data_IF_403210691572
#
_entry.id   IF_403210691572
#
_cell.length_a   1.000
_cell.length_b   1.000
_cell.length_c   1.000
_cell.angle_alpha   90.00
_cell.angle_beta   90.00
_cell.angle_gamma   90.00
#
_symmetry.space_group_name_H-M   'P 1'
#
loop_
_entity.id
_entity.type
_entity.pdbx_description
1 polymer ?
#
# COMPACT_ATOMS: atom_id res chain seq x y z
N UNK A 1 -18.74 -5.19 -43.06
CA UNK A 1 -18.78 -6.73 -42.33
C UNK A 1 -18.93 -7.00 -41.02
N UNK A 2 -20.14 -7.47 -40.85
CA UNK A 2 -20.64 -7.62 -39.18
C UNK A 2 -19.93 -8.46 -38.54
N UNK A 3 -19.24 -8.39 -37.49
CA UNK A 3 -18.27 -9.53 -36.73
C UNK A 3 -19.35 -10.05 -36.10
N UNK A 4 -19.43 -11.45 -36.05
CA UNK A 4 -20.80 -12.53 -35.22
C UNK A 4 -19.49 -12.38 -33.61
N UNK A 5 -20.26 -11.77 -32.85
CA UNK A 5 -20.18 -12.39 -31.66
C UNK A 5 -20.13 -14.06 -30.96
N UNK A 6 -19.19 -14.07 -30.82
CA UNK A 6 -19.34 -15.56 -30.04
C UNK A 6 -20.58 -15.53 -29.02
N UNK A 7 -21.16 -16.64 -28.96
CA UNK A 7 -22.51 -17.13 -27.99
C UNK A 7 -21.87 -16.71 -26.78
N UNK A 8 -20.65 -16.98 -25.97
CA UNK A 8 -20.07 -17.06 -24.86
C UNK A 8 -19.20 -16.03 -24.71
N UNK A 9 -19.19 -15.01 -25.26
CA UNK A 9 -18.82 -13.65 -24.93
C UNK A 9 -19.06 -12.86 -24.04
N UNK A 10 -18.60 -13.25 -22.85
CA UNK A 10 -19.14 -11.83 -21.52
C UNK A 10 -18.91 -10.81 -22.17
N UNK A 11 -19.53 -9.95 -22.10
CA UNK A 11 -19.10 -8.18 -22.34
C UNK A 11 -17.74 -7.70 -21.17
N UNK A 12 -17.44 -7.13 -21.54
CA UNK A 12 -16.01 -6.15 -20.53
C UNK A 12 -16.79 -5.11 -19.99
N UNK A 13 -17.01 -4.83 -18.74
CA UNK A 13 -17.97 -4.10 -18.19
C UNK A 13 -17.32 -2.70 -17.56
N UNK A 14 -16.03 -3.04 -17.55
CA UNK A 14 -14.63 -1.99 -16.76
C UNK A 14 -13.67 -2.19 -16.51
N UNK A 15 -13.02 -1.58 -16.07
CA UNK A 15 -11.26 -1.78 -15.12
C UNK A 15 -11.09 -1.14 -13.92
N UNK A 16 -10.91 -1.93 -12.74
CA UNK A 16 -10.20 -1.66 -11.63
C UNK A 16 -9.33 -1.79 -11.53
N UNK A 17 -8.55 -0.73 -11.06
CA UNK A 17 -7.15 -0.25 -11.59
C UNK A 17 -6.16 -0.22 -10.03
N UNK A 18 -5.06 -0.76 -9.52
CA UNK A 18 -3.99 -0.38 -8.72
C UNK A 18 -3.69 1.15 -8.95
N UNK A 19 -3.13 1.76 -7.77
CA UNK A 19 -2.86 3.58 -7.91
C UNK A 19 -1.46 3.27 -8.71
N UNK A 20 -0.54 2.43 -8.81
CA UNK A 20 0.61 2.20 -10.24
C UNK A 20 0.07 1.89 -11.33
N UNK A 21 -1.03 1.18 -11.68
CA UNK A 21 -1.74 0.64 -12.94
C UNK A 21 -2.60 1.84 -13.33
N UNK A 22 -2.70 3.17 -12.87
CA UNK A 22 -3.27 4.34 -13.46
C UNK A 22 -2.86 4.92 -15.07
N UNK A 23 -1.57 4.33 -15.72
CA UNK A 23 -1.52 4.68 -17.12
C UNK A 23 -2.46 3.61 -17.94
N UNK A 24 -3.20 2.60 -17.45
CA UNK A 24 -4.13 2.02 -18.10
C UNK A 24 -5.45 2.66 -18.24
N UNK A 25 -5.86 3.92 -17.68
CA UNK A 25 -7.14 4.56 -18.16
C UNK A 25 -6.88 5.00 -19.32
N UNK A 26 -5.62 5.29 -20.32
CA UNK A 26 -5.99 5.51 -21.71
C UNK A 26 -6.10 4.35 -22.39
N UNK A 27 -5.84 3.19 -21.79
CA UNK A 27 -6.42 1.88 -22.65
C UNK A 27 -8.15 1.61 -22.84
N UNK A 28 -8.22 1.71 -21.48
CA UNK A 28 -9.54 2.04 -20.63
C UNK A 28 -10.31 3.09 -22.03
N UNK A 29 -10.05 4.09 -21.53
CA UNK A 29 -10.56 4.88 -23.06
C UNK A 29 -10.79 4.78 -24.47
N UNK A 30 -9.99 4.24 -24.95
CA UNK A 30 -9.69 3.57 -26.07
C UNK A 30 -10.31 2.55 -26.52
N UNK A 31 -10.79 1.68 -25.30
CA UNK A 31 -12.10 0.44 -25.34
C UNK A 31 -13.19 0.88 -25.31
N UNK A 32 -13.65 2.17 -24.77
CA UNK A 32 -14.83 2.73 -24.24
C UNK A 32 -15.29 2.11 -23.12
N UNK A 33 -14.53 1.76 -21.79
CA UNK A 33 -14.62 1.37 -20.87
C UNK A 33 -14.15 2.20 -19.89
N UNK A 34 -15.35 1.97 -18.75
CA UNK A 34 -15.01 2.77 -17.37
C UNK A 34 -14.19 2.47 -16.56
N UNK A 35 -13.23 2.44 -15.66
CA UNK A 35 -11.83 3.03 -15.26
C UNK A 35 -12.42 3.20 -13.46
N UNK A 36 -12.22 2.23 -12.58
CA UNK A 36 -12.14 2.15 -11.33
C UNK A 36 -10.65 2.58 -10.38
N UNK A 37 -10.14 3.13 -9.57
CA UNK A 37 -8.83 3.31 -8.52
C UNK A 37 -9.64 2.07 -7.41
N UNK A 38 -9.06 1.50 -7.53
CA UNK A 38 -8.55 0.30 -6.29
C UNK A 38 -7.58 0.89 -5.17
N UNK A 39 -8.06 1.73 -4.36
CA UNK A 39 -6.59 2.72 -3.13
C UNK A 39 -6.70 1.54 -2.37
N UNK A 40 -5.02 1.14 -2.57
CA UNK A 40 -4.66 -0.42 -1.45
C UNK A 40 -4.23 0.65 -0.22
N UNK A 41 -4.32 2.13 -0.20
CA UNK A 41 -3.53 2.61 1.04
C UNK A 41 -4.22 2.99 1.77
N UNK A 42 -4.64 3.91 2.65
CA UNK A 42 -4.97 3.89 3.77
C UNK A 42 -5.79 5.63 3.57
N UNK A 43 -6.54 5.99 4.22
CA UNK A 43 -7.69 7.55 3.37
C UNK A 43 -6.46 8.94 4.21
N UNK A 44 -5.79 8.61 4.61
CA UNK A 44 -4.94 9.82 4.43
C UNK A 44 -3.85 9.62 3.10
N UNK A 45 -3.03 8.77 3.27
CA UNK A 45 -1.93 8.86 2.17
C UNK A 45 -3.45 9.18 1.14
N UNK A 46 -4.39 9.29 0.56
CA UNK A 46 -5.61 9.36 -0.15
C UNK A 46 -5.71 11.01 -0.14
N UNK A 47 -5.93 11.60 0.80
CA UNK A 47 -5.68 12.56 1.62
C UNK A 47 -4.61 13.16 1.13
N UNK A 48 -3.34 12.81 1.19
CA UNK A 48 -2.04 13.41 0.48
C UNK A 48 -2.50 13.24 -0.82
N UNK A 49 -2.92 12.54 -1.54
CA UNK A 49 -2.80 12.73 -3.47
C UNK A 49 -3.45 13.68 -3.60
N UNK A 50 -4.88 14.40 -2.76
CA UNK A 50 -5.79 15.38 -3.60
C UNK A 50 -5.33 16.68 -3.51
N UNK A 51 -4.20 17.26 -2.12
CA UNK A 51 -3.58 18.58 -1.91
C UNK A 51 -2.07 18.46 -2.62
N UNK A 52 -1.49 17.84 -2.41
CA UNK A 52 -0.31 17.85 -3.51
C UNK A 52 -0.66 18.27 -4.79
N UNK A 53 -1.52 17.42 -5.65
CA UNK A 53 -1.82 18.30 -7.12
C UNK A 53 -2.17 19.67 -7.12
N UNK A 54 -2.75 20.31 -5.74
CA UNK A 54 -3.45 21.96 -5.85
C UNK A 54 -1.82 22.26 -5.31
N UNK A 55 -1.11 22.04 -4.10
CA UNK A 55 0.25 22.70 -4.00
C UNK A 55 1.22 22.56 -5.37
N UNK A 56 1.27 21.40 -6.01
CA UNK A 56 2.03 21.82 -7.29
C UNK A 56 1.86 22.40 -8.54
N UNK A 57 0.85 22.66 -8.17
CA UNK A 57 -0.03 24.03 -9.21
C UNK A 57 0.80 25.39 -8.71
N UNK A 58 1.05 25.34 -7.39
CA UNK A 58 1.07 26.86 -6.97
C UNK A 58 2.57 26.79 -6.61
N UNK A 59 3.41 26.00 -6.70
CA UNK A 59 4.99 25.98 -5.33
C UNK A 59 5.62 25.50 -6.67
N UNK A 60 5.36 24.33 -7.60
CA UNK A 60 6.24 23.39 -8.53
C UNK A 60 6.88 23.08 -8.52
N UNK A 61 7.76 22.93 -6.71
CA UNK A 61 9.03 21.89 -6.40
C UNK A 61 8.34 21.15 -5.10
N UNK A 62 9.44 20.04 -4.94
CA UNK A 62 9.30 18.70 -4.61
C UNK A 62 9.21 19.29 -2.98
N UNK A 63 8.91 18.61 -1.57
CA UNK A 63 8.58 18.61 -0.34
C UNK A 63 10.03 18.98 0.40
N UNK A 64 10.80 19.98 0.93
CA UNK A 64 11.87 19.97 1.66
C UNK A 64 11.27 19.66 3.37
N UNK A 65 12.14 19.21 3.98
CA UNK A 65 11.80 18.79 5.63
C UNK A 65 12.08 20.15 6.34
N UNK A 66 12.59 21.27 5.57
CA UNK A 66 12.37 22.62 6.34
C UNK A 66 10.59 23.47 6.04
N UNK A 67 9.96 22.72 5.34
CA UNK A 67 8.65 23.01 5.10
C UNK A 67 7.69 22.97 5.68
N UNK A 68 6.58 23.94 6.17
CA UNK A 68 5.89 23.77 7.31
C UNK A 68 5.26 22.48 6.94
N UNK A 69 4.78 22.57 8.41
CA UNK A 69 4.02 21.18 8.23
C UNK A 69 2.37 21.36 7.40
N UNK A 70 2.07 20.14 7.10
CA UNK A 70 0.78 19.90 6.15
C UNK A 70 -0.22 20.30 6.25
N UNK A 71 -1.42 21.36 6.11
CA UNK A 71 -2.39 21.14 6.46
C UNK A 71 -3.63 19.85 5.60
N UNK A 72 -3.97 18.63 5.89
CA UNK A 72 -4.30 17.87 5.53
C UNK A 72 -6.04 17.33 5.61
N UNK A 73 -7.11 17.84 5.16
CA UNK A 73 -8.34 17.18 5.27
C UNK A 73 -8.70 16.10 6.19
N UNK A 74 -7.51 14.84 5.66
CA UNK A 74 -7.81 13.72 6.11
C UNK A 74 -7.36 13.40 7.67
N UNK A 75 -6.10 14.36 8.06
CA UNK A 75 -5.68 14.62 9.37
C UNK A 75 -6.28 15.48 10.27
N UNK A 76 -5.99 14.79 11.87
CA UNK A 76 -6.67 15.98 12.63
C UNK A 76 -5.59 16.97 12.98
N UNK A 77 -4.81 16.96 12.74
CA UNK A 77 -2.76 17.64 13.18
C UNK A 77 -2.70 17.90 11.80
N UNK A 78 -1.97 18.86 12.08
CA UNK A 78 -0.83 19.43 10.57
C UNK A 78 0.26 17.87 11.04
N UNK A 79 0.11 17.31 9.44
CA UNK A 79 1.45 16.71 9.15
C UNK A 79 3.12 16.55 8.51
N UNK A 80 3.65 16.74 9.69
CA UNK A 80 5.52 17.00 9.23
C UNK A 80 5.62 16.34 7.80
N UNK A 81 6.70 17.31 7.42
CA UNK A 81 7.08 16.93 6.27
C UNK A 81 7.97 15.53 5.78
N UNK A 82 8.73 15.06 7.08
CA UNK A 82 9.55 14.36 7.48
C UNK A 82 8.79 12.46 7.57
N UNK A 83 7.32 13.02 7.94
CA UNK A 83 6.67 11.35 7.73
C UNK A 83 5.90 11.16 6.26
N UNK A 84 6.00 11.79 5.77
CA UNK A 84 5.59 11.60 4.36
C UNK A 84 5.90 10.70 3.63
N UNK A 85 5.63 9.77 2.46
CA UNK A 85 6.59 8.68 1.72
C UNK A 85 7.80 9.39 0.96
N UNK A 86 8.54 8.94 1.23
CA UNK A 86 9.62 9.35 0.12
C UNK A 86 9.69 10.27 -1.26
N UNK A 87 8.76 9.68 -1.69
CA UNK A 87 8.47 10.00 -3.28
C UNK A 87 8.06 11.33 -3.34
N UNK A 88 7.40 12.43 -2.07
CA UNK A 88 7.41 13.65 -2.51
C UNK A 88 8.31 14.26 -2.17
N UNK A 89 9.82 13.88 -1.63
CA UNK A 89 10.59 14.94 -1.28
C UNK A 89 12.14 14.06 -2.16
N UNK A 90 11.45 13.28 -3.18
CA UNK A 90 12.46 12.23 -4.13
C UNK A 90 12.64 13.42 -5.67
N UNK A 91 13.83 14.08 -5.71
CA UNK A 91 14.11 14.71 -6.71
C UNK A 91 14.46 13.74 -8.26
N UNK A 92 14.86 12.90 -7.87
CA UNK A 92 15.16 11.71 -9.07
C UNK A 92 14.30 11.18 -9.72
N UNK A 93 12.55 11.60 -9.89
CA UNK A 93 11.17 11.82 -10.37
C UNK A 93 10.36 10.72 -9.57
N UNK A 94 10.64 10.36 -8.21
CA UNK A 94 10.01 10.04 -7.58
C UNK A 94 8.71 11.31 -7.59
N UNK A 95 8.94 12.25 -7.19
CA UNK A 95 7.79 13.72 -7.14
C UNK A 95 7.35 14.15 -8.33
N UNK A 96 7.61 13.83 -9.56
CA UNK A 96 7.27 13.82 -10.96
C UNK A 96 6.26 12.54 -10.75
N UNK A 97 6.37 11.30 -10.58
CA UNK A 97 5.64 9.98 -11.21
C UNK A 97 4.65 10.61 -9.97
N UNK A 98 4.54 10.58 -8.72
CA UNK A 98 3.61 10.79 -7.29
C UNK A 98 2.62 12.05 -7.81
N UNK A 99 3.08 13.22 -8.40
CA UNK A 99 1.78 14.18 -9.00
C UNK A 99 1.38 13.52 -10.13
N UNK A 100 2.42 13.47 -11.51
CA UNK A 100 1.56 12.49 -12.55
C UNK A 100 0.62 11.66 -12.02
N UNK A 101 0.45 10.61 -10.85
CA UNK A 101 -0.72 9.85 -10.67
C UNK A 101 -1.65 10.62 -9.68
N UNK A 102 -0.91 11.17 -8.83
CA UNK A 102 -2.02 12.39 -8.44
C UNK A 102 -3.19 12.76 -9.07
N UNK A 103 -2.67 13.64 -10.47
CA UNK A 103 -2.98 14.49 -11.57
C UNK A 103 -4.50 13.36 -12.03
N UNK A 104 -3.96 11.66 -12.31
CA UNK A 104 -5.18 11.08 -12.86
C UNK A 104 -6.34 10.89 -11.79
N UNK A 105 -5.72 10.84 -10.81
CA UNK A 105 -7.37 10.23 -9.60
C UNK A 105 -8.55 11.40 -10.82
N UNK A 106 -8.44 12.40 -10.89
CA UNK A 106 -9.91 13.35 -11.58
C UNK A 106 -10.17 12.53 -12.93
N UNK A 107 -8.98 11.67 -13.65
CA UNK A 107 -9.51 10.84 -14.59
C UNK A 107 -10.37 9.49 -14.17
N UNK A 108 -10.33 8.86 -13.16
CA UNK A 108 -10.67 8.02 -12.85
C UNK A 108 -12.58 8.33 -12.73
N UNK A 109 -13.18 7.59 -13.39
CA UNK A 109 -14.56 7.87 -13.91
C UNK A 109 -14.93 9.11 -14.49
N UNK A 110 -15.25 8.82 -15.89
CA UNK A 110 -15.50 9.78 -16.86
C UNK A 110 -16.94 8.93 -17.65
N UNK A 111 -17.97 7.76 -16.85
CA UNK A 111 -18.66 7.60 -18.14
C UNK A 111 -20.28 7.86 -17.32
N UNK A 112 -20.79 7.88 -15.81
CA UNK A 112 -21.38 8.28 -15.23
C UNK A 112 -21.79 9.43 -14.45
N UNK A 113 -23.03 9.92 -14.33
CA UNK A 113 -22.72 11.04 -13.67
C UNK A 113 -23.02 10.41 -12.05
N UNK A 114 -22.09 11.41 -11.31
CA UNK A 114 -22.10 11.24 -9.97
C UNK A 114 -22.86 10.99 -9.18
N UNK A 115 -23.44 10.09 -8.27
CA UNK A 115 -24.31 10.29 -6.91
C UNK A 115 -23.45 11.61 -6.08
N UNK A 116 -25.01 12.64 -6.37
CA UNK A 116 -24.78 13.74 -5.72
C UNK A 116 -23.36 14.14 -4.55
N UNK A 117 -23.00 13.15 -3.98
CA UNK A 117 -22.12 13.00 -2.49
C UNK A 117 -21.48 12.06 -3.10
N UNK A 118 -19.97 12.36 -2.91
CA UNK A 118 -18.71 10.71 -3.00
C UNK A 118 -18.30 10.36 -4.19
N UNK A 119 -17.47 10.39 -4.52
CA UNK A 119 -16.58 9.97 -5.51
C UNK A 119 -15.58 8.67 -5.73
N UNK A 120 -15.73 8.34 -4.10
CA UNK A 120 -15.21 7.34 -3.09
C UNK A 120 -16.02 6.67 -2.30
N UNK A 121 -15.50 5.28 -2.85
CA UNK A 121 -16.28 3.89 -1.91
C UNK A 121 -15.65 3.28 -1.03
N UNK A 122 -16.26 3.47 0.40
CA UNK A 122 -15.86 2.34 1.48
C UNK A 122 -15.98 1.19 1.35
N UNK A 123 -15.15 0.36 0.80
CA UNK A 123 -15.60 -1.14 0.29
C UNK A 123 -15.39 -2.25 1.84
N UNK A 124 -14.94 -1.10 2.92
CA UNK A 124 -14.47 -2.10 4.15
C UNK A 124 -12.91 -2.61 4.04
N UNK A 125 -12.57 -3.18 5.13
CA UNK A 125 -11.43 -4.15 5.12
C UNK A 125 -11.23 -5.31 4.53
N UNK A 126 -11.14 -5.17 3.27
CA UNK A 126 -10.80 -6.56 1.83
C UNK A 126 -9.47 -7.34 2.35
N UNK A 127 -9.77 -8.51 3.53
CA UNK A 127 -8.61 -9.18 3.90
C UNK A 127 -8.79 -10.82 3.06
N UNK A 128 -7.85 -11.02 2.80
CA UNK A 128 -7.72 -12.59 1.85
C UNK A 128 -7.55 -13.17 3.64
N UNK A 129 -8.43 -13.95 4.05
CA UNK A 129 -8.26 -15.34 5.39
C UNK A 129 -8.47 -16.45 4.55
N UNK A 130 -8.23 -16.74 3.42
CA UNK A 130 -8.06 -17.84 2.77
C UNK A 130 -6.45 -18.71 2.88
N UNK A 131 -5.63 -17.28 2.68
CA UNK A 131 -4.27 -17.30 2.69
C UNK A 131 -4.02 -17.91 1.22
N UNK A 132 -2.60 -17.50 0.31
CA UNK A 132 -2.36 -18.04 -0.08
C UNK A 132 -1.46 -19.68 -0.04
N UNK A 133 -2.34 -20.74 -0.21
CA UNK A 133 -1.72 -21.72 -0.16
C UNK A 133 -0.63 -22.25 -0.85
N UNK A 134 0.84 -22.09 -0.66
CA UNK A 134 1.96 -21.73 -1.47
C UNK A 134 2.64 -23.10 -0.65
N UNK A 135 2.72 -24.00 -1.72
CA UNK A 135 3.21 -25.58 -1.05
C UNK A 135 2.68 -25.92 0.01
N UNK A 136 3.33 -27.37 0.30
CA UNK A 136 2.85 -28.45 1.83
C UNK A 136 3.86 -28.17 2.53
N UNK A 137 5.11 -27.08 2.57
CA UNK A 137 5.98 -26.65 3.61
C UNK A 137 5.04 -25.58 4.46
N UNK A 138 4.71 -24.55 3.94
CA UNK A 138 4.15 -23.42 4.39
C UNK A 138 3.23 -23.48 5.27
N UNK A 139 2.01 -24.72 4.88
CA UNK A 139 1.13 -25.34 5.78
C UNK A 139 1.67 -25.95 7.25
N UNK A 140 2.72 -26.86 7.06
CA UNK A 140 3.19 -27.33 8.11
C UNK A 140 3.79 -26.16 8.89
N UNK A 141 4.37 -25.36 8.76
CA UNK A 141 5.18 -24.12 9.50
C UNK A 141 3.73 -23.35 10.25
N UNK A 142 2.91 -23.32 9.28
CA UNK A 142 1.66 -22.62 9.89
C UNK A 142 1.09 -23.40 10.78
N UNK A 143 1.05 -24.24 11.16
CA UNK A 143 0.60 -25.22 12.17
C UNK A 143 1.21 -25.32 14.09
N UNK A 144 2.73 -24.97 13.19
CA UNK A 144 3.54 -24.86 14.38
C UNK A 144 2.92 -23.86 15.00
N UNK A 145 2.95 -22.68 14.31
CA UNK A 145 3.08 -21.34 15.19
C UNK A 145 1.68 -21.42 15.45
N UNK A 146 0.26 -21.94 15.16
CA UNK A 146 -0.57 -21.38 15.45
C UNK A 146 -0.52 -22.77 17.37
N UNK A 147 0.18 -23.67 16.52
CA UNK A 147 -0.52 -24.26 18.02
C UNK A 147 0.43 -24.20 19.23
N UNK A 148 1.94 -23.06 18.66
CA UNK A 148 2.32 -22.67 19.76
C UNK A 148 1.76 -21.03 20.30
N UNK A 149 1.25 -20.48 19.67
CA UNK A 149 -0.19 -19.23 19.84
C UNK A 149 -0.85 -20.17 20.94
N UNK A 150 -1.12 -20.92 20.75
CA UNK A 150 -2.57 -21.20 21.52
C UNK A 150 -1.75 -22.16 22.99
N UNK A 151 -1.10 -22.06 22.65
CA UNK A 151 0.20 -22.62 24.03
C UNK A 151 0.30 -21.38 24.86
N UNK A 152 0.04 -20.12 24.99
CA UNK A 152 0.88 -19.01 25.44
C UNK A 152 -0.66 -18.02 26.30
N UNK A 153 -0.69 -17.23 27.38
CA UNK A 153 -1.76 -16.63 27.79
C UNK A 153 -2.14 -15.92 26.67
N UNK A 154 -3.44 -15.53 27.05
CA UNK A 154 -4.41 -14.55 26.03
C UNK A 154 -3.80 -13.03 26.11
N UNK A 155 -3.42 -12.13 25.14
CA UNK A 155 -3.04 -11.13 24.82
C UNK A 155 -1.53 -11.20 26.08
N UNK A 156 -0.36 -11.93 25.52
CA UNK A 156 0.47 -11.97 26.23
C UNK A 156 1.53 -12.17 25.39
N UNK A 157 1.20 -12.21 23.84
CA UNK A 157 2.54 -12.40 22.63
C UNK A 157 2.35 -10.97 22.01
N UNK A 158 3.74 -10.48 21.74
CA UNK A 158 3.86 -9.26 20.73
C UNK A 158 4.06 -10.34 19.45
N UNK A 159 3.63 -9.65 18.68
CA UNK A 159 3.48 -9.79 16.99
C UNK A 159 4.54 -8.46 16.40
N UNK A 160 6.11 -9.23 15.70
CA UNK A 160 6.84 -7.85 15.42
C UNK A 160 6.58 -8.33 13.50
N UNK A 161 6.35 -7.64 12.56
CA UNK A 161 6.56 -7.67 11.05
C UNK A 161 6.73 -6.46 10.85
N UNK A 162 7.55 -6.29 9.76
CA UNK A 162 7.91 -5.00 9.28
C UNK A 162 7.12 -4.70 7.15
N UNK A 163 6.25 -6.06 7.17
CA UNK A 163 5.94 -6.19 5.96
C UNK A 163 7.00 -6.67 4.95
N UNK A 164 6.51 -7.24 3.66
CA UNK A 164 7.51 -7.83 2.32
C UNK A 164 8.14 -6.55 2.12
N UNK A 165 7.93 -5.09 1.94
CA UNK A 165 9.38 -4.39 1.60
C UNK A 165 10.20 -3.87 3.24
N UNK A 166 9.59 -4.23 4.14
CA UNK A 166 10.68 -3.85 4.97
C UNK A 166 11.89 -4.68 5.12
N UNK A 167 13.02 -3.96 4.90
CA UNK A 167 14.53 -5.05 5.62
C UNK A 167 15.30 -4.16 6.02
N UNK A 168 15.97 -4.08 6.68
CA UNK A 168 16.81 -3.47 7.65
C UNK A 168 18.38 -4.30 7.46
N UNK A 169 19.90 -3.09 7.78
CA UNK A 169 21.13 -3.50 8.17
C UNK A 169 21.32 -4.66 9.32
N UNK A 170 22.33 -5.49 9.01
CA UNK A 170 22.34 -6.17 9.98
C UNK A 170 22.74 -5.73 11.37
N UNK A 171 23.58 -4.14 11.79
CA UNK A 171 23.69 -3.78 13.10
C UNK A 171 22.27 -3.54 13.72
N UNK A 172 20.77 -2.92 12.48
CA UNK A 172 19.41 -2.73 13.09
C UNK A 172 19.08 -4.24 13.31
N UNK A 173 19.24 -4.58 12.21
CA UNK A 173 18.36 -6.15 12.99
C UNK A 173 19.20 -7.24 14.09
N UNK A 174 20.46 -6.76 14.10
CA UNK A 174 20.66 -6.99 15.78
C UNK A 174 20.75 -6.34 17.18
N UNK A 175 20.56 -4.92 17.15
CA UNK A 175 19.89 -3.98 18.43
C UNK A 175 18.12 -4.50 18.07
N UNK A 176 17.55 -4.81 17.09
CA UNK A 176 16.48 -5.22 17.50
C UNK A 176 15.87 -6.37 17.60
N UNK A 177 16.73 -7.45 17.63
CA UNK A 177 17.12 -8.90 17.80
C UNK A 177 17.49 -8.89 19.50
N UNK A 178 18.55 -7.80 20.10
CA UNK A 178 18.73 -7.82 21.63
C UNK A 178 17.73 -7.22 22.16
N UNK A 179 16.66 -5.86 22.01
CA UNK A 179 16.11 -5.19 22.50
C UNK A 179 14.81 -6.36 22.68
N UNK A 180 14.40 -7.33 21.93
CA UNK A 180 13.31 -8.07 21.43
C UNK A 180 13.93 -9.32 23.27
N UNK A 181 14.69 -9.52 23.03
CA UNK A 181 15.45 -10.91 24.27
C UNK A 181 15.45 -10.06 25.13
N UNK A 182 16.39 -8.60 25.36
CA UNK A 182 15.74 -7.98 26.36
C UNK A 182 14.67 -7.82 27.28
N UNK A 183 13.59 -7.72 26.74
CA UNK A 183 11.80 -7.30 27.09
C UNK A 183 11.35 -7.77 28.10
N UNK A 184 11.80 -9.22 28.02
CA UNK A 184 11.22 -10.34 28.59
C UNK A 184 9.80 -10.80 28.29
N UNK A 185 9.57 -10.19 27.40
CA UNK A 185 7.95 -11.02 26.50
C UNK A 185 8.24 -11.93 25.46
N UNK A 186 6.81 -12.85 25.33
CA UNK A 186 6.78 -13.58 24.20
C UNK A 186 6.57 -12.72 22.83
N UNK A 187 7.47 -13.53 21.92
CA UNK A 187 7.24 -12.70 21.08
C UNK A 187 7.55 -13.31 19.64
N UNK A 188 6.75 -13.28 18.88
CA UNK A 188 6.70 -13.71 17.11
C UNK A 188 6.94 -12.68 16.41
N UNK A 189 8.34 -12.55 15.75
CA UNK A 189 9.16 -11.96 14.76
C UNK A 189 9.17 -12.64 13.13
N UNK A 190 8.54 -12.17 12.62
CA UNK A 190 8.57 -12.36 11.14
C UNK A 190 9.91 -11.57 10.43
N UNK A 191 10.75 -11.74 10.22
CA UNK A 191 11.78 -11.46 9.32
C UNK A 191 12.11 -11.99 7.89
N UNK A 192 12.48 -10.89 7.30
CA UNK A 192 12.70 -11.11 5.88
C UNK A 192 14.67 -12.00 5.94
N UNK A 193 14.32 -13.25 5.45
CA UNK A 193 16.21 -13.56 5.53
C UNK A 193 17.11 -12.41 4.80
N UNK A 194 18.30 -11.84 5.28
CA UNK A 194 19.26 -11.41 4.84
C UNK A 194 19.75 -12.13 3.61
N UNK A 195 19.54 -11.43 2.22
CA UNK A 195 20.03 -12.50 1.14
C UNK A 195 21.66 -12.89 1.09
N UNK A 196 22.07 -13.91 1.76
CA UNK A 196 23.48 -14.77 1.43
C UNK A 196 24.16 -14.22 2.86
N UNK A 197 24.56 -15.56 3.36
CA UNK A 197 25.29 -16.37 4.55
C UNK A 197 25.62 -15.12 5.65
N UNK A 198 24.94 -15.06 6.67
CA UNK A 198 25.74 -15.41 8.09
C UNK A 198 24.70 -16.27 9.08
N UNK A 199 25.85 -17.22 8.95
CA UNK A 199 25.31 -18.91 10.03
C UNK A 199 25.69 -17.71 11.26
N UNK A 200 24.54 -17.73 12.03
CA UNK A 200 23.98 -17.46 13.04
C UNK A 200 24.91 -18.89 13.97
N UNK A 201 25.44 -18.19 14.64
CA UNK A 201 26.24 -19.10 15.83
C UNK A 201 26.32 -18.37 17.41
N UNK A 202 24.87 -18.70 17.95
CA UNK A 202 25.06 -18.17 19.40
C UNK A 202 26.06 -18.68 20.04
#
# INVERSE_FOLDING_TARGET
MSSRSSPDSVPLAGLVLDFFCLPMIDVANQLGLPSYLYFTSGAGFLGLMLPPSTRHSQIDTEFEDSDPDLELPSFVNPVPIRVLPEAVSNKHGGYAAFIKFAQRFKEAKKRAPPPPHASVYTVGPVLDLGGMSHSGSDRVDHSKIIGWLDAQLELSVVFLCFGSMGTFDAPQVREIALRLERSGHRLSWASAEPGWQTRWKL
#
